data_IF_802196342246
#
_entry.id   IF_802196342246
#
_cell.length_a   1.000
_cell.length_b   1.000
_cell.length_c   1.000
_cell.angle_alpha   90.00
_cell.angle_beta   90.00
_cell.angle_gamma   90.00
#
_symmetry.space_group_name_H-M   'P 1'
#
loop_
_entity.id
_entity.type
_entity.pdbx_description
1 polymer ?
#
# COMPACT_ATOMS: atom_id res chain seq x y z
N UNK A 1 -24.82 11.55 50.21
CA UNK A 1 -23.23 11.61 49.76
C UNK A 1 -22.58 10.94 48.95
N UNK A 2 -22.74 9.38 49.47
CA UNK A 2 -21.91 8.11 49.02
C UNK A 2 -22.41 7.90 47.18
N UNK A 3 -23.54 8.14 46.69
CA UNK A 3 -24.47 8.29 45.95
C UNK A 3 -23.42 9.27 44.83
N UNK A 4 -23.31 10.43 44.86
CA UNK A 4 -23.24 11.54 44.35
C UNK A 4 -21.46 11.55 43.83
N UNK A 5 -21.04 10.56 44.86
CA UNK A 5 -19.19 10.25 44.52
C UNK A 5 -19.07 9.32 43.51
N UNK A 6 -20.38 8.28 43.59
CA UNK A 6 -20.25 7.00 42.34
C UNK A 6 -21.02 7.52 41.28
N UNK A 7 -21.81 8.93 40.82
CA UNK A 7 -21.96 9.56 39.98
C UNK A 7 -20.67 10.63 39.18
N UNK A 8 -20.16 11.07 40.03
CA UNK A 8 -19.10 11.87 39.59
C UNK A 8 -17.74 11.18 39.10
N UNK A 9 -17.38 10.00 39.96
CA UNK A 9 -16.58 9.30 39.25
C UNK A 9 -17.31 8.43 37.95
N UNK A 10 -18.68 7.83 37.50
CA UNK A 10 -18.65 7.74 36.65
C UNK A 10 -18.79 8.91 35.02
N UNK A 11 -19.03 10.00 35.99
CA UNK A 11 -18.87 11.06 34.41
C UNK A 11 -17.26 11.42 34.25
N UNK A 12 -16.56 10.87 34.87
CA UNK A 12 -14.86 11.44 34.58
C UNK A 12 -14.75 10.01 33.97
N UNK A 13 -15.07 8.90 34.23
CA UNK A 13 -14.51 7.44 33.34
C UNK A 13 -15.44 7.83 32.01
N UNK A 14 -16.32 8.08 31.48
CA UNK A 14 -17.18 8.38 30.67
C UNK A 14 -16.64 9.91 29.57
N UNK A 15 -15.88 10.54 30.42
CA UNK A 15 -15.09 11.83 29.27
C UNK A 15 -13.70 11.27 29.25
N UNK A 16 -13.00 10.38 29.06
CA UNK A 16 -11.54 10.03 28.47
C UNK A 16 -11.96 9.03 26.63
N UNK A 17 -12.77 9.28 26.20
CA UNK A 17 -12.79 9.08 24.77
C UNK A 17 -11.44 9.67 23.82
N UNK A 18 -10.35 9.25 23.36
CA UNK A 18 -9.37 9.36 22.95
C UNK A 18 -9.71 10.15 21.61
N UNK A 19 -10.08 11.27 21.21
CA UNK A 19 -10.54 12.10 20.04
C UNK A 19 -9.29 11.97 19.37
N UNK A 20 -9.69 10.85 18.36
CA UNK A 20 -8.91 10.59 16.94
C UNK A 20 -8.90 12.00 16.48
N UNK A 21 -7.51 12.65 16.34
CA UNK A 21 -7.27 13.84 15.71
C UNK A 21 -7.34 13.98 13.91
N UNK A 22 -8.32 15.23 13.39
CA UNK A 22 -8.36 15.12 11.86
C UNK A 22 -6.77 14.72 11.36
N UNK A 23 -7.44 14.00 10.01
CA UNK A 23 -6.07 13.93 9.30
C UNK A 23 -4.81 15.34 8.69
N UNK A 24 -3.95 15.49 9.12
CA UNK A 24 -2.92 16.46 8.99
C UNK A 24 -2.19 16.09 7.83
N UNK A 25 -1.64 17.23 7.17
CA UNK A 25 -0.44 16.89 6.52
C UNK A 25 0.70 16.25 6.64
N UNK A 26 1.98 16.16 5.96
CA UNK A 26 3.44 15.25 6.75
C UNK A 26 4.02 16.47 6.69
N UNK A 27 5.00 16.49 7.96
CA UNK A 27 5.64 17.04 8.47
C UNK A 27 7.47 16.53 8.22
N UNK A 28 7.03 15.27 8.55
CA UNK A 28 8.67 13.86 8.52
C UNK A 28 9.43 14.38 6.83
N UNK A 29 10.37 14.64 7.42
CA UNK A 29 11.45 14.82 6.22
C UNK A 29 11.58 13.44 5.46
N UNK A 30 11.64 12.66 5.94
CA UNK A 30 12.22 11.35 5.10
C UNK A 30 10.42 10.51 4.52
N UNK A 31 9.59 11.63 4.67
CA UNK A 31 8.21 10.81 4.16
C UNK A 31 7.19 11.98 3.45
N UNK A 32 8.17 13.04 2.59
CA UNK A 32 7.96 14.14 2.06
C UNK A 32 7.26 13.75 0.59
N UNK A 33 8.13 12.43 0.16
CA UNK A 33 7.85 11.71 -1.27
C UNK A 33 7.16 10.87 -1.29
N UNK A 34 6.48 10.49 -0.56
CA UNK A 34 5.16 9.15 -0.22
C UNK A 34 4.06 9.49 -0.97
N UNK A 35 3.10 8.29 -1.57
CA UNK A 35 2.60 8.78 -2.67
C UNK A 35 1.26 9.41 -1.84
N UNK A 36 1.56 9.54 -0.61
CA UNK A 36 0.38 10.34 0.17
C UNK A 36 0.90 11.27 1.05
N UNK A 37 -0.03 12.42 0.68
CA UNK A 37 0.30 13.61 1.71
C UNK A 37 0.06 13.90 3.02
N UNK A 38 -0.92 13.37 3.84
CA UNK A 38 -1.65 13.54 4.87
C UNK A 38 -1.26 12.19 5.53
N UNK A 39 -1.33 12.62 6.82
CA UNK A 39 -1.19 11.61 7.64
C UNK A 39 -2.35 11.81 9.01
N UNK A 40 -2.30 10.80 10.06
CA UNK A 40 -3.00 11.10 11.19
C UNK A 40 -1.84 10.10 12.40
N UNK A 41 -2.22 10.98 13.28
CA UNK A 41 -1.71 10.18 14.67
C UNK A 41 -2.76 9.79 15.71
N UNK A 42 -2.32 9.09 16.86
CA UNK A 42 -1.12 8.42 16.99
C UNK A 42 -1.06 7.41 15.82
N UNK A 43 0.46 7.05 15.20
CA UNK A 43 1.00 6.23 14.55
C UNK A 43 1.18 4.82 15.19
N UNK A 44 1.55 3.37 13.59
CA UNK A 44 1.62 2.31 14.58
C UNK A 44 2.44 2.08 15.56
N UNK A 45 3.40 3.27 15.93
CA UNK A 45 4.43 2.74 16.90
C UNK A 45 3.53 4.04 18.06
N UNK A 46 2.82 4.67 18.07
CA UNK A 46 1.70 5.16 18.90
C UNK A 46 2.35 6.58 19.52
N UNK A 47 3.02 6.76 18.51
CA UNK A 47 3.30 8.75 18.53
C UNK A 47 2.18 9.32 18.39
N UNK A 48 2.00 10.11 19.57
CA UNK A 48 0.82 11.21 19.59
C UNK A 48 0.99 12.45 18.79
N UNK A 49 2.44 13.22 18.17
CA UNK A 49 2.61 13.84 17.72
C UNK A 49 4.00 14.06 16.68
N UNK A 50 3.58 14.64 15.15
CA UNK A 50 4.40 13.89 14.12
C UNK A 50 5.94 14.50 14.39
N UNK A 51 6.08 15.32 15.98
CA UNK A 51 7.50 16.22 16.41
C UNK A 51 8.21 14.75 17.00
N UNK A 52 7.33 14.33 17.78
CA UNK A 52 7.90 12.44 18.33
C UNK A 52 8.08 11.80 17.10
N UNK A 53 7.26 11.48 16.34
CA UNK A 53 7.44 10.72 14.93
C UNK A 53 8.86 10.80 14.22
N UNK A 54 8.84 12.37 13.84
CA UNK A 54 10.16 12.77 13.51
C UNK A 54 11.54 12.53 13.99
N UNK A 55 11.56 12.60 15.35
CA UNK A 55 12.91 12.48 16.31
C UNK A 55 13.13 10.67 16.20
N UNK A 56 12.19 10.07 16.55
CA UNK A 56 12.31 8.38 16.25
C UNK A 56 12.30 8.32 14.47
N UNK A 57 11.91 8.69 13.43
CA UNK A 57 12.74 8.15 12.21
C UNK A 57 13.66 8.43 11.85
N UNK A 58 14.40 9.62 12.54
CA UNK A 58 15.64 10.31 11.86
C UNK A 58 17.06 9.42 11.96
N UNK A 59 17.01 8.43 13.13
CA UNK A 59 17.96 7.48 13.35
C UNK A 59 17.90 6.62 11.57
N UNK A 60 16.95 6.48 11.12
CA UNK A 60 17.29 5.52 9.79
C UNK A 60 17.01 6.50 9.01
N UNK A 61 17.80 7.32 8.94
CA UNK A 61 18.24 8.06 7.45
C UNK A 61 19.48 7.84 6.99
N UNK A 62 20.28 7.20 7.79
CA UNK A 62 21.23 6.96 7.48
C UNK A 62 21.44 5.36 6.60
N UNK A 63 20.23 4.67 7.19
CA UNK A 63 20.39 2.93 6.57
C UNK A 63 19.41 3.67 5.31
N UNK A 64 18.36 4.47 5.04
CA UNK A 64 17.89 4.59 4.07
C UNK A 64 19.05 5.21 2.61
N UNK A 65 19.48 6.16 2.82
CA UNK A 65 20.52 6.88 2.39
C UNK A 65 21.59 5.70 1.96
N UNK A 66 21.52 4.44 2.40
CA UNK A 66 22.82 3.23 2.33
C UNK A 66 22.02 2.75 1.13
N UNK A 67 20.57 2.62 1.03
CA UNK A 67 19.93 1.90 0.00
C UNK A 67 19.98 0.34 0.19
N UNK A 68 19.71 -0.29 1.04
CA UNK A 68 19.67 -1.42 1.29
C UNK A 68 18.55 -2.11 1.07
N UNK A 69 17.55 -1.81 0.28
CA UNK A 69 16.40 -2.30 0.06
C UNK A 69 15.28 -0.78 -0.21
N UNK A 70 14.79 -0.81 -1.46
CA UNK A 70 14.20 -0.41 -2.82
C UNK A 70 12.55 0.17 -1.42
N UNK A 71 12.48 -0.67 -0.71
CA UNK A 71 11.12 -0.65 0.40
C UNK A 71 10.95 0.02 1.80
N UNK A 72 12.76 0.27 1.86
CA UNK A 72 12.82 1.06 3.42
C UNK A 72 12.13 2.10 3.69
N UNK A 73 11.89 3.24 2.81
CA UNK A 73 11.18 4.74 3.15
C UNK A 73 9.87 4.50 2.90
N UNK A 74 9.63 3.50 1.94
CA UNK A 74 7.83 2.91 2.13
C UNK A 74 7.47 2.50 3.45
N UNK A 75 8.15 1.47 4.24
CA UNK A 75 8.26 1.06 5.01
C UNK A 75 7.79 1.73 6.58
N UNK A 76 9.09 2.22 6.50
CA UNK A 76 9.04 3.41 7.82
C UNK A 76 8.38 4.31 7.67
N UNK A 77 7.70 4.84 6.07
CA UNK A 77 6.31 5.61 6.38
C UNK A 77 4.95 5.35 6.46
N UNK A 78 4.60 4.21 6.13
CA UNK A 78 3.64 3.58 6.41
C UNK A 78 3.57 3.14 7.56
N UNK A 79 5.02 2.75 8.91
CA UNK A 79 4.97 2.72 9.96
C UNK A 79 4.55 4.40 11.08
N UNK A 80 5.23 5.17 10.89
CA UNK A 80 5.18 6.77 10.93
C UNK A 80 4.39 7.39 10.92
N UNK A 81 4.15 7.84 9.42
CA UNK A 81 3.28 8.59 8.88
C UNK A 81 2.39 7.95 8.02
N UNK A 82 1.12 7.17 8.46
CA UNK A 82 0.20 6.14 7.82
C UNK A 82 -0.42 6.63 7.01
N UNK A 83 -1.01 6.90 5.95
CA UNK A 83 -1.87 7.36 5.00
C UNK A 83 -3.51 7.43 5.71
N UNK A 84 -3.67 8.64 5.96
CA UNK A 84 -5.09 8.98 6.41
C UNK A 84 -6.58 8.62 5.62
N UNK A 85 -7.16 7.85 5.74
CA UNK A 85 -8.01 7.46 4.62
C UNK A 85 -9.54 7.50 5.33
N UNK A 86 -11.03 7.58 5.08
CA UNK A 86 -11.84 7.76 5.91
C UNK A 86 -12.27 6.51 6.47
N UNK A 87 -12.00 5.29 5.85
CA UNK A 87 -12.10 3.87 6.16
C UNK A 87 -11.74 3.66 7.42
N UNK A 88 -10.17 3.59 7.53
CA UNK A 88 -9.65 3.65 8.56
C UNK A 88 -9.12 4.84 9.73
N UNK A 89 -9.77 5.17 10.01
CA UNK A 89 -9.78 6.67 10.87
C UNK A 89 -9.57 6.01 12.38
N UNK A 90 -9.79 4.94 12.63
CA UNK A 90 -9.42 5.17 14.35
C UNK A 90 -8.01 4.14 13.98
N UNK A 91 -8.23 3.37 13.34
CA UNK A 91 -6.74 2.24 13.52
C UNK A 91 -6.33 2.55 11.57
N UNK A 92 -5.20 3.60 11.60
CA UNK A 92 -4.63 3.37 10.11
C UNK A 92 -4.30 2.44 9.39
N UNK A 93 -3.88 1.96 8.21
CA UNK A 93 -3.90 1.13 7.24
C UNK A 93 -2.73 0.35 7.41
N UNK A 94 -2.43 -0.67 8.14
CA UNK A 94 -0.81 -1.11 8.14
C UNK A 94 0.07 -1.89 6.72
N UNK A 95 1.33 -1.28 6.89
CA UNK A 95 1.95 -2.08 5.79
C UNK A 95 1.77 -3.72 5.35
N UNK A 96 1.88 -4.47 4.42
CA UNK A 96 2.10 -5.45 4.23
C UNK A 96 2.92 -6.12 5.38
N UNK A 97 2.78 -7.28 5.42
CA UNK A 97 4.34 -8.30 6.41
C UNK A 97 5.36 -8.59 5.40
N UNK A 98 5.26 -8.58 3.75
CA UNK A 98 6.12 -8.89 2.44
C UNK A 98 6.28 -7.77 2.64
N UNK A 99 6.14 -6.30 2.78
CA UNK A 99 7.04 -5.32 2.72
C UNK A 99 7.86 -5.17 3.60
N UNK A 100 7.36 -5.37 4.66
CA UNK A 100 8.56 -5.56 6.05
C UNK A 100 9.34 -6.18 5.95
N UNK A 101 8.67 -7.26 5.52
CA UNK A 101 10.34 -8.37 5.31
C UNK A 101 11.32 -8.07 4.56
N UNK A 102 11.23 -7.36 3.28
CA UNK A 102 11.61 -7.05 2.11
C UNK A 102 12.59 -5.97 2.69
N UNK A 103 12.08 -5.16 3.98
CA UNK A 103 12.93 -4.09 4.57
C UNK A 103 13.76 -4.70 5.35
N UNK A 104 13.64 -5.65 5.98
CA UNK A 104 14.38 -6.38 6.99
C UNK A 104 15.44 -7.34 6.51
N UNK A 105 15.31 -8.01 5.02
CA UNK A 105 16.10 -8.92 4.60
C UNK A 105 16.99 -7.83 4.51
N UNK A 106 17.24 -6.78 3.75
CA UNK A 106 17.78 -5.60 2.66
C UNK A 106 19.04 -5.48 4.10
N UNK A 107 18.20 -4.71 5.21
CA UNK A 107 19.19 -3.85 5.74
C UNK A 107 19.40 -4.58 7.26
N UNK A 108 18.79 -5.17 7.65
CA UNK A 108 19.23 -5.70 8.97
C UNK A 108 20.52 -6.57 9.01
N UNK A 109 21.19 -6.99 7.76
CA UNK A 109 22.82 -7.12 7.49
C UNK A 109 23.39 -6.07 7.88
N UNK A 110 22.77 -5.14 7.21
CA UNK A 110 23.64 -4.05 7.84
C UNK A 110 24.10 -3.29 8.68
N UNK A 111 22.63 -3.47 9.84
CA UNK A 111 22.59 -3.10 11.20
C UNK A 111 23.63 -4.19 12.22
N UNK A 112 23.22 -5.11 12.00
CA UNK A 112 23.96 -5.91 12.48
C UNK A 112 25.54 -5.92 12.58
N UNK A 113 26.23 -5.09 10.88
CA UNK A 113 27.04 -5.08 11.07
C UNK A 113 28.16 -3.81 11.85
N UNK A 114 27.09 -2.94 12.37
CA UNK A 114 27.03 -2.06 13.16
C UNK A 114 26.76 -2.42 14.90
N UNK A 115 26.34 -3.44 14.92
CA UNK A 115 26.15 -4.00 16.59
C UNK A 115 24.98 -3.79 16.92
N UNK A 116 23.70 -3.23 15.68
CA UNK A 116 22.55 -2.64 15.86
C UNK A 116 21.22 -4.09 15.24
N UNK A 117 20.09 -4.84 16.12
CA UNK A 117 19.40 -5.39 15.31
C UNK A 117 18.08 -5.03 14.58
N UNK A 118 17.58 -5.60 13.83
CA UNK A 118 16.33 -4.73 13.68
C UNK A 118 15.15 -4.85 15.50
N UNK A 119 14.57 -3.62 14.93
CA UNK A 119 13.76 -3.34 16.01
C UNK A 119 12.79 -3.70 16.35
N UNK A 120 12.15 -4.29 17.42
CA UNK A 120 11.32 -4.94 18.08
C UNK A 120 9.70 -4.47 17.53
N UNK A 121 9.99 -3.25 17.91
CA UNK A 121 8.44 -2.34 17.32
C UNK A 121 8.59 -1.89 15.81
N UNK A 122 9.19 -2.56 14.55
CA UNK A 122 9.46 -2.66 13.45
C UNK A 122 9.06 -4.01 13.34
N UNK A 123 8.78 -5.17 14.34
CA UNK A 123 9.06 -6.51 13.93
C UNK A 123 7.66 -6.89 12.92
N UNK A 124 8.22 -7.66 11.84
CA UNK A 124 7.04 -8.13 10.89
C UNK A 124 6.17 -8.77 11.14
N UNK A 125 6.41 -9.70 12.75
CA UNK A 125 4.93 -10.47 12.72
C UNK A 125 3.41 -10.24 12.94
N UNK A 126 3.68 -9.31 13.53
CA UNK A 126 2.09 -9.23 13.67
C UNK A 126 1.66 -8.26 12.60
N UNK A 127 2.59 -7.76 11.44
CA UNK A 127 1.62 -7.28 10.19
C UNK A 127 1.05 -8.56 9.48
N UNK A 128 -0.52 -7.65 8.94
CA UNK A 128 -1.11 -8.03 7.93
C UNK A 128 -0.74 -8.75 6.97
N UNK A 129 -1.02 -10.15 6.23
CA UNK A 129 -0.84 -10.95 5.06
C UNK A 129 -2.00 -10.24 4.02
N UNK A 130 -1.54 -9.86 3.16
CA UNK A 130 -2.68 -9.41 1.94
C UNK A 130 -3.69 -10.25 1.32
N UNK A 131 -3.33 -11.30 1.51
CA UNK A 131 -4.52 -12.50 1.04
C UNK A 131 -5.48 -12.54 2.62
N UNK A 132 -5.15 -12.06 3.34
CA UNK A 132 -6.16 -12.31 4.99
C UNK A 132 -6.60 -10.88 5.71
N UNK A 133 -6.55 -9.85 5.26
CA UNK A 133 -6.47 -8.60 5.51
C UNK A 133 -6.32 -7.60 4.99
N UNK A 134 -6.67 -6.19 5.00
CA UNK A 134 -6.31 -4.99 4.56
C UNK A 134 -4.46 -4.92 4.96
N UNK A 135 -3.99 -4.29 3.91
CA UNK A 135 -2.43 -3.84 3.54
C UNK A 135 -1.97 -2.96 3.05
N UNK A 136 -1.06 -1.99 3.14
CA UNK A 136 -0.63 -1.14 1.95
C UNK A 136 0.77 -1.85 1.17
N UNK A 137 0.94 -2.03 0.34
CA UNK A 137 2.34 -2.32 -0.66
C UNK A 137 2.72 -1.13 -1.60
N UNK A 138 4.05 -0.75 -1.72
CA UNK A 138 4.11 0.37 -2.90
C UNK A 138 3.73 -0.32 -4.50
N UNK A 139 3.59 -1.50 -4.49
CA UNK A 139 3.07 -1.87 -5.60
C UNK A 139 1.60 -1.47 -6.33
N UNK A 140 0.50 -1.18 -4.87
CA UNK A 140 -0.29 -0.74 -5.46
C UNK A 140 -0.71 0.78 -5.49
N UNK A 141 1.01 1.54 -5.38
CA UNK A 141 0.82 3.01 -5.82
C UNK A 141 1.75 3.41 -6.72
N UNK A 142 2.66 2.59 -7.13
CA UNK A 142 3.82 2.64 -8.36
C UNK A 142 4.06 2.15 -9.40
N UNK A 143 3.62 2.82 -10.46
CA UNK A 143 3.81 2.67 -12.18
C UNK A 143 2.70 1.91 -13.14
N UNK A 144 2.17 0.86 -12.34
CA UNK A 144 0.82 0.33 -13.44
C UNK A 144 -0.48 1.45 -13.49
N UNK A 145 -0.26 2.68 -13.83
CA UNK A 145 -1.59 3.25 -14.12
C UNK A 145 -2.42 2.10 -15.44
N UNK A 146 -3.31 2.11 -14.88
CA UNK A 146 -4.15 1.21 -16.08
C UNK A 146 -4.20 1.51 -17.50
N UNK A 147 -4.06 1.23 -18.35
CA UNK A 147 -3.92 1.12 -20.08
C UNK A 147 -5.30 0.88 -19.94
N UNK A 148 -6.24 1.95 -20.86
CA UNK A 148 -7.46 2.02 -21.14
C UNK A 148 -7.52 2.00 -22.80
N UNK A 149 -7.77 0.92 -23.58
CA UNK A 149 -7.62 0.50 -24.93
C UNK A 149 -9.15 0.64 -25.04
N UNK A 150 -10.07 0.93 -26.40
CA UNK A 150 -10.72 0.60 -27.29
C UNK A 150 -10.38 -0.37 -28.26
N UNK A 151 -10.68 -1.91 -28.19
CA UNK A 151 -10.45 -2.90 -28.90
C UNK A 151 -11.32 -3.82 -29.19
N UNK A 152 -11.15 -4.53 -31.13
CA UNK A 152 -11.82 -5.51 -31.20
C UNK A 152 -11.45 -7.19 -30.75
N UNK A 153 -11.74 -7.82 -30.27
CA UNK A 153 -11.52 -9.44 -30.08
C UNK A 153 -11.43 -10.04 -31.18
N UNK A 154 -10.41 -10.67 -31.35
CA UNK A 154 -9.70 -11.76 -32.37
C UNK A 154 -9.87 -13.44 -31.97
N UNK A 155 -9.38 -13.74 -31.35
CA UNK A 155 -9.53 -15.14 -30.60
C UNK A 155 -9.52 -14.74 -28.95
N UNK A 156 -10.17 -15.74 -28.72
CA UNK A 156 -9.94 -16.17 -26.61
C UNK A 156 -10.17 -17.40 -27.38
N UNK A 157 -8.47 -18.12 -26.34
CA UNK A 157 -7.95 -19.20 -25.85
C UNK A 157 -7.95 -19.67 -24.40
N UNK A 158 -8.67 -20.80 -24.58
CA UNK A 158 -8.93 -21.11 -23.16
C UNK A 158 -8.16 -22.37 -22.53
N UNK A 159 -6.73 -22.02 -21.97
CA UNK A 159 -6.06 -23.28 -21.82
C UNK A 159 -6.72 -24.27 -20.65
N UNK A 160 -6.78 -23.39 -19.32
CA UNK A 160 -7.28 -24.45 -18.01
C UNK A 160 -8.59 -23.43 -17.33
N UNK A 161 -9.29 -23.59 -16.21
CA UNK A 161 -9.90 -23.47 -16.17
C UNK A 161 -10.41 -21.43 -15.53
N UNK A 162 -8.82 -21.43 -15.21
CA UNK A 162 -8.40 -19.48 -14.91
C UNK A 162 -7.58 -18.62 -15.61
N UNK A 163 -6.68 -19.28 -16.26
CA UNK A 163 -5.86 -19.16 -17.88
C UNK A 163 -6.84 -18.89 -18.86
N UNK A 164 -6.83 -17.19 -19.05
CA UNK A 164 -7.34 -17.09 -20.66
C UNK A 164 -6.47 -16.24 -21.73
N UNK A 165 -6.22 -16.64 -22.52
CA UNK A 165 -5.73 -15.61 -23.60
C UNK A 165 -6.56 -14.93 -24.33
N UNK A 166 -6.45 -13.90 -24.35
CA UNK A 166 -7.35 -12.58 -25.58
C UNK A 166 -6.72 -11.97 -26.40
N UNK A 167 -6.64 -12.29 -27.81
CA UNK A 167 -6.41 -11.76 -28.62
C UNK A 167 -6.83 -10.58 -29.14
N UNK A 168 -6.56 -9.17 -29.27
CA UNK A 168 -7.59 -8.34 -29.83
C UNK A 168 -6.72 -6.93 -30.87
N UNK A 169 -7.26 -6.47 -31.58
CA UNK A 169 -6.87 -5.76 -31.80
C UNK A 169 -7.27 -4.30 -31.59
N UNK A 170 -6.61 -3.59 -31.60
CA UNK A 170 -6.18 -2.20 -31.04
C UNK A 170 -6.64 -1.35 -31.81
N UNK A 171 -8.17 -0.35 -31.31
CA UNK A 171 -8.25 0.79 -32.29
C UNK A 171 -8.13 1.73 -31.83
N UNK A 172 -7.94 1.93 -30.61
CA UNK A 172 -7.97 3.20 -30.30
C UNK A 172 -7.33 3.11 -29.10
N UNK A 173 -5.86 3.83 -27.96
CA UNK A 173 -5.75 3.89 -26.82
C UNK A 173 -6.24 5.38 -26.03
N UNK A 174 -7.47 4.96 -24.98
CA UNK A 174 -7.78 5.85 -24.46
C UNK A 174 -7.10 6.80 -23.04
N UNK A 175 -6.26 5.45 -22.73
CA UNK A 175 -5.43 6.17 -21.49
C UNK A 175 -4.32 5.30 -21.80
N UNK A 176 -3.00 5.58 -21.96
CA UNK A 176 -1.54 5.01 -21.39
C UNK A 176 -0.56 5.86 -20.84
N UNK A 177 0.26 4.81 -20.30
CA UNK A 177 2.05 5.46 -19.68
C UNK A 177 2.93 5.50 -21.05
N UNK A 178 2.80 4.82 -22.30
CA UNK A 178 3.46 4.41 -23.39
C UNK A 178 2.41 4.13 -24.93
N UNK A 179 3.46 4.66 -25.74
CA UNK A 179 2.96 4.26 -27.44
C UNK A 179 2.46 2.90 -27.41
N UNK A 180 0.91 2.36 -27.10
CA UNK A 180 0.92 0.76 -27.93
C UNK A 180 0.52 0.77 -29.26
N UNK A 181 1.17 0.26 -30.09
CA UNK A 181 1.06 -0.20 -31.07
C UNK A 181 -0.23 -0.35 -31.87
N UNK A 182 -0.95 0.14 -32.63
CA UNK A 182 -2.02 -0.11 -33.14
C UNK A 182 -2.07 -1.69 -33.84
N UNK A 183 -1.80 -3.20 -32.85
CA UNK A 183 -1.67 -4.28 -33.65
C UNK A 183 -2.09 -5.10 -32.69
N UNK A 184 -2.16 -6.58 -33.29
CA UNK A 184 -2.64 -7.41 -32.62
C UNK A 184 -1.87 -7.71 -30.74
N UNK A 185 -2.73 -7.75 -30.10
CA UNK A 185 -2.27 -7.45 -28.47
C UNK A 185 -2.54 -8.65 -27.77
N UNK A 186 -2.04 -9.82 -27.16
CA UNK A 186 -2.43 -10.72 -26.47
C UNK A 186 -2.50 -10.14 -24.94
N UNK A 187 -3.92 -10.52 -24.44
CA UNK A 187 -4.16 -10.22 -23.33
C UNK A 187 -4.41 -11.49 -21.97
N UNK A 188 -3.21 -11.50 -20.97
CA UNK A 188 -3.39 -12.62 -20.35
C UNK A 188 -4.22 -12.87 -19.09
N UNK A 189 -5.54 -12.85 -18.46
CA UNK A 189 -6.04 -13.04 -17.44
C UNK A 189 -6.03 -14.27 -16.73
N UNK A 190 -5.00 -13.74 -15.36
CA UNK A 190 -5.30 -14.97 -14.13
C UNK A 190 -5.98 -14.68 -13.39
N UNK A 191 -7.21 -14.70 -13.30
CA UNK A 191 -7.82 -14.24 -11.86
C UNK A 191 -9.00 -15.62 -11.12
N UNK A 192 -9.35 -15.74 -10.06
CA UNK A 192 -10.00 -16.45 -9.64
C UNK A 192 -11.29 -15.84 -9.64
N UNK A 193 -11.85 -14.80 -9.88
CA UNK A 193 -13.21 -14.41 -10.39
C UNK A 193 -13.66 -15.07 -12.05
N UNK A 194 -15.00 -15.02 -11.82
CA UNK A 194 -15.58 -15.63 -13.14
C UNK A 194 -15.67 -14.86 -14.11
N UNK A 195 -14.78 -14.58 -15.16
CA UNK A 195 -14.63 -13.71 -16.47
C UNK A 195 -15.51 -13.60 -17.30
N UNK A 196 -15.64 -12.45 -17.54
CA UNK A 196 -16.89 -11.89 -18.73
C UNK A 196 -16.65 -12.68 -19.81
N UNK A 197 -17.49 -13.47 -20.31
CA UNK A 197 -17.89 -14.08 -21.79
C UNK A 197 -17.41 -13.04 -23.09
N UNK A 198 -16.12 -13.45 -23.57
CA UNK A 198 -15.75 -12.75 -25.09
C UNK A 198 -15.78 -13.16 -26.35
N UNK A 199 -16.38 -12.62 -26.95
CA UNK A 199 -16.71 -13.49 -28.31
C UNK A 199 -15.84 -12.63 -29.44
N UNK A 200 -15.48 -13.74 -30.41
CA UNK A 200 -14.48 -12.92 -31.43
C UNK A 200 -15.52 -12.33 -32.04
N UNK A 201 -14.97 -10.76 -32.77
CA UNK A 201 -15.21 -9.77 -33.01
C UNK A 201 -15.91 -8.49 -32.17
N UNK A 202 -16.16 -8.92 -31.04
CA UNK A 202 -17.06 -8.16 -30.07
C UNK A 202 -15.66 -6.86 -30.07
N UNK A 203 -16.71 -5.76 -29.87
CA UNK A 203 -16.07 -4.55 -29.76
C UNK A 203 -16.21 -4.26 -27.97
N UNK A 204 -14.88 -3.59 -27.11
CA UNK A 204 -14.56 -3.24 -26.01
C UNK A 204 -13.74 -2.70 -25.41
N UNK A 205 -14.15 -2.08 -24.06
CA UNK A 205 -12.97 -1.27 -23.44
C UNK A 205 -12.69 -2.27 -22.38
N UNK A 206 -11.18 -2.20 -22.58
CA UNK A 206 -10.22 -2.94 -21.62
C UNK A 206 -9.42 -2.17 -21.47
N UNK A 207 -9.05 -2.49 -19.03
CA UNK A 207 -8.43 -1.92 -18.47
C UNK A 207 -7.32 -3.40 -18.42
N UNK A 208 -6.10 -2.58 -18.89
CA UNK A 208 -4.71 -3.58 -18.75
C UNK A 208 -3.74 -3.33 -18.27
N UNK A 209 -2.68 -3.41 -17.74
CA UNK A 209 -1.24 -3.60 -17.56
C UNK A 209 -0.08 -4.12 -18.32
N UNK A 210 1.22 -3.75 -18.59
CA UNK A 210 1.81 -3.66 -19.73
C UNK A 210 2.59 -5.10 -18.44
N UNK A 211 2.93 -6.15 -19.06
CA UNK A 211 3.05 -7.02 -18.03
C UNK A 211 4.85 -6.98 -18.57
N UNK A 212 5.34 -6.83 -16.97
CA UNK A 212 7.10 -6.52 -17.64
C UNK A 212 7.87 -7.95 -16.73
N UNK A 213 8.00 -9.35 -17.50
CA UNK A 213 9.00 -9.97 -16.97
C UNK A 213 10.19 -8.81 -16.21
N UNK A 214 10.54 -9.40 -15.15
CA UNK A 214 11.55 -8.76 -13.56
C UNK A 214 12.26 -9.72 -14.61
#
# INVERSE_FOLDING_TARGET
MMLLLIAALCLIVLGTGVQSAPCETIRIPLCKDMPWNITRMPNHLHHSTQENAILAIDQYQELVDINCSPVLSFFLCAMYAPICTLQFLHDPIKPCKSVCQRAKDGCEPIMKRYNHSWPENLACDDLPIYDRGVCISPEAIVTDIPEVIHARVKSVTRSNCNEITTVVEVKETLKSSKTIARSQVPLITNSSCQCPHLLPNQDVLIMCYQWRSR
#
